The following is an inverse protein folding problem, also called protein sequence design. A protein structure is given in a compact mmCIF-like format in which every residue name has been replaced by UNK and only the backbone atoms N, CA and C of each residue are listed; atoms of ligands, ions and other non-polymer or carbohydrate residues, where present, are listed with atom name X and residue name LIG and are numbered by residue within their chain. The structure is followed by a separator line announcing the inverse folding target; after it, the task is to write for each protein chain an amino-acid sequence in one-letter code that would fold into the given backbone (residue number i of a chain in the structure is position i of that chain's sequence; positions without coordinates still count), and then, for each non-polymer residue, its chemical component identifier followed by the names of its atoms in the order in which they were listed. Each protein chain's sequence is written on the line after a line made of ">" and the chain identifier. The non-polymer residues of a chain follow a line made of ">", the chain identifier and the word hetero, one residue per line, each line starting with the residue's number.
data_IF_412992514301
#
_entry.id   IF_412992514301
#
_cell.length_a   1.000
_cell.length_b   1.000
_cell.length_c   1.000
_cell.angle_alpha   90.00
_cell.angle_beta   90.00
_cell.angle_gamma   90.00
#
_symmetry.space_group_name_H-M   'P 1'
#
loop_
_entity.id
_entity.type
_entity.pdbx_description
1 polymer ?
#
# COMPACT_ATOMS: atom_id res chain seq x y z
N UNK A 1 14.58 13.01 -35.35
CA UNK A 1 13.58 12.16 -33.85
C UNK A 1 13.72 12.05 -32.70
N UNK A 2 13.40 13.23 -31.99
CA UNK A 2 14.01 13.01 -30.55
C UNK A 2 13.92 11.58 -29.90
N UNK A 3 15.44 11.24 -29.56
CA UNK A 3 15.04 9.93 -28.22
C UNK A 3 14.70 10.62 -27.15
N UNK A 4 13.38 10.04 -26.82
CA UNK A 4 13.09 10.36 -25.71
C UNK A 4 13.80 8.90 -24.78
N UNK A 5 14.58 9.42 -23.53
CA UNK A 5 15.28 8.35 -22.65
C UNK A 5 14.04 8.51 -21.24
N UNK A 6 13.32 6.72 -21.67
CA UNK A 6 13.04 6.35 -20.62
C UNK A 6 14.09 6.30 -19.32
N UNK A 7 13.85 7.27 -18.41
CA UNK A 7 14.21 7.65 -17.60
C UNK A 7 13.74 6.08 -16.61
N UNK A 8 13.94 5.18 -15.99
CA UNK A 8 13.58 4.42 -14.77
C UNK A 8 13.01 2.73 -14.82
N UNK A 9 13.11 2.42 -15.60
CA UNK A 9 13.17 0.64 -15.49
C UNK A 9 14.68 -0.03 -14.76
N UNK A 10 14.05 -0.40 -13.86
CA UNK A 10 14.94 -1.41 -12.60
C UNK A 10 15.91 -2.22 -13.60
N UNK A 11 16.85 -2.44 -13.58
CA UNK A 11 17.34 -3.89 -13.86
C UNK A 11 17.02 -5.28 -13.61
N UNK A 12 15.85 -5.63 -14.83
CA UNK A 12 15.14 -6.81 -14.59
C UNK A 12 14.37 -7.22 -15.43
N UNK A 13 13.72 -8.41 -15.54
CA UNK A 13 12.31 -9.13 -16.36
C UNK A 13 11.37 -7.89 -16.11
N UNK A 14 10.63 -7.36 -16.64
CA UNK A 14 9.37 -6.34 -16.26
C UNK A 14 8.43 -7.51 -15.20
N UNK A 15 7.96 -7.00 -14.18
CA UNK A 15 7.23 -7.64 -13.27
C UNK A 15 5.65 -7.08 -13.43
N UNK A 16 5.13 -7.84 -14.39
CA UNK A 16 3.66 -7.63 -14.53
C UNK A 16 2.66 -8.01 -13.46
N UNK A 17 1.53 -7.08 -12.76
CA UNK A 17 0.57 -7.87 -11.32
C UNK A 17 -0.73 -7.30 -12.18
N UNK A 18 -1.54 -6.91 -13.04
CA UNK A 18 -1.98 -6.01 -13.71
C UNK A 18 -3.33 -7.28 -13.75
N UNK A 19 -3.96 -7.27 -12.61
CA UNK A 19 -5.35 -7.62 -12.24
C UNK A 19 -5.37 -8.80 -11.08
N UNK A 20 -4.04 -8.35 -10.46
CA UNK A 20 -3.47 -8.94 -9.28
C UNK A 20 -4.53 -7.96 -7.92
N UNK A 21 -4.28 -8.26 -6.99
CA UNK A 21 -4.69 -7.57 -5.49
C UNK A 21 -4.02 -8.23 -4.85
N UNK A 22 -2.99 -6.72 -3.97
CA UNK A 22 -2.19 -7.38 -2.85
C UNK A 22 -2.81 -6.28 -1.46
N UNK A 23 -2.24 -7.32 -0.29
CA UNK A 23 -2.79 -6.58 1.03
C UNK A 23 -1.76 -6.49 1.70
N UNK A 24 -1.52 -5.39 1.99
CA UNK A 24 -0.14 -5.23 2.55
C UNK A 24 -0.76 -5.04 4.30
N UNK A 25 -0.04 -5.02 4.81
CA UNK A 25 -0.35 -5.14 6.40
C UNK A 25 1.03 -4.28 7.01
N UNK A 26 0.73 -3.54 7.66
CA UNK A 26 1.32 -2.59 8.49
C UNK A 26 2.14 -1.24 7.57
N UNK A 27 0.98 -0.56 7.22
CA UNK A 27 1.20 0.74 6.50
C UNK A 27 0.69 1.65 7.09
N UNK A 28 1.66 2.35 7.87
CA UNK A 28 0.72 3.77 8.86
C UNK A 28 1.08 5.01 8.44
N UNK A 29 2.20 5.25 7.59
CA UNK A 29 2.82 6.29 6.83
C UNK A 29 3.87 6.19 5.87
N UNK A 30 4.22 7.37 4.93
CA UNK A 30 5.31 6.63 3.60
C UNK A 30 6.48 6.98 3.50
N UNK A 31 6.99 6.66 4.96
CA UNK A 31 8.53 6.42 5.36
C UNK A 31 9.03 5.15 5.62
N UNK A 32 8.16 4.10 5.78
CA UNK A 32 8.21 2.72 6.05
C UNK A 32 8.18 1.83 5.01
N UNK A 33 9.17 0.72 5.24
CA UNK A 33 8.99 -0.25 4.19
C UNK A 33 7.43 -0.81 3.37
N UNK A 34 6.69 -0.87 4.34
CA UNK A 34 5.28 -1.23 3.71
C UNK A 34 4.84 -0.38 2.55
N UNK A 35 5.32 1.05 2.91
CA UNK A 35 4.52 2.01 1.66
C UNK A 35 5.58 1.75 0.47
N UNK A 36 6.78 1.56 0.54
CA UNK A 36 7.65 1.25 -0.94
C UNK A 36 7.24 -0.08 -1.41
N UNK A 37 7.00 -0.52 -0.63
CA UNK A 37 6.56 -2.42 -0.79
C UNK A 37 4.72 -1.61 -1.73
N UNK A 38 4.09 -1.18 -1.24
CA UNK A 38 3.15 -1.00 -1.99
C UNK A 38 2.93 -0.11 -3.42
N UNK A 39 3.79 0.63 -3.12
CA UNK A 39 4.68 1.44 -4.00
C UNK A 39 5.21 0.76 -5.32
N UNK A 40 6.00 0.03 -5.35
CA UNK A 40 6.40 -1.08 -6.21
C UNK A 40 5.36 -1.84 -6.74
N UNK A 41 4.36 -2.46 -6.02
CA UNK A 41 3.38 -3.27 -6.55
C UNK A 41 2.11 -3.05 -7.17
N UNK A 42 2.60 -1.17 -6.91
CA UNK A 42 1.53 -0.46 -7.33
C UNK A 42 1.76 -0.24 -9.24
N UNK A 43 3.39 0.38 -8.89
CA UNK A 43 4.03 0.11 -10.50
C UNK A 43 4.42 -0.81 -11.25
N UNK A 44 3.90 -2.02 -10.66
CA UNK A 44 3.61 -3.35 -11.27
C UNK A 44 2.42 -2.96 -11.98
N UNK A 45 1.51 -2.60 -11.84
CA UNK A 45 0.20 -2.30 -11.73
C UNK A 45 -0.96 -3.33 -11.12
N UNK A 46 -0.64 -3.92 -9.82
CA UNK A 46 -1.53 -4.07 -9.57
C UNK A 46 -2.48 -3.56 -8.13
N UNK A 47 -3.64 -3.92 -7.88
CA UNK A 47 -4.51 -3.21 -6.99
C UNK A 47 -4.00 -3.50 -5.19
N UNK A 48 -4.16 -2.14 -4.94
CA UNK A 48 -3.27 -1.95 -3.56
C UNK A 48 -4.99 -1.65 -2.31
N UNK A 49 -4.19 -2.69 -1.52
CA UNK A 49 -5.43 -2.68 -0.39
C UNK A 49 -4.19 -2.54 0.72
N UNK A 50 -5.00 -1.78 2.01
CA UNK A 50 -3.72 -1.72 3.08
C UNK A 50 -4.31 -2.19 4.59
N UNK A 51 -3.83 -2.36 5.27
CA UNK A 51 -3.90 -2.36 6.67
C UNK A 51 -3.12 -1.45 7.49
N UNK A 52 -3.82 -0.72 8.24
CA UNK A 52 -2.61 0.52 9.19
C UNK A 52 -3.30 0.07 10.64
N UNK A 53 -2.49 0.25 11.68
CA UNK A 53 -2.39 -0.27 13.00
C UNK A 53 -3.73 0.79 13.32
N UNK A 54 -5.00 0.53 13.81
CA UNK A 54 -6.16 0.96 14.40
C UNK A 54 -5.28 2.68 15.44
N UNK A 55 -4.33 3.05 15.97
CA UNK A 55 -4.22 4.10 16.52
C UNK A 55 -3.90 5.32 15.35
N UNK A 56 -3.33 4.52 14.13
CA UNK A 56 -2.58 5.43 13.30
C UNK A 56 -3.65 5.76 12.10
N UNK A 57 -4.61 4.94 12.37
CA UNK A 57 -5.71 4.91 11.23
C UNK A 57 -6.39 6.11 10.77
N UNK A 58 -6.83 7.09 11.58
CA UNK A 58 -7.43 8.66 11.40
C UNK A 58 -6.62 9.27 11.05
N UNK A 59 -5.57 9.16 11.48
CA UNK A 59 -4.31 10.21 11.04
C UNK A 59 -4.11 10.39 9.68
N UNK A 60 -3.66 8.62 9.32
CA UNK A 60 -3.19 7.76 8.15
C UNK A 60 -4.17 8.51 7.03
N UNK A 61 -5.55 8.14 7.00
CA UNK A 61 -6.27 8.55 6.13
C UNK A 61 -7.04 9.94 5.55
N UNK A 62 -6.45 10.50 7.12
CA UNK A 62 -6.80 11.80 7.01
C UNK A 62 -5.22 12.76 6.03
N UNK A 63 -4.36 12.22 6.22
CA UNK A 63 -3.14 13.04 5.93
C UNK A 63 -3.47 12.50 4.14
N UNK A 64 -3.66 11.12 3.49
CA UNK A 64 -4.15 10.73 2.52
C UNK A 64 -4.85 11.38 1.94
N UNK A 65 -6.27 11.95 2.42
CA UNK A 65 -7.19 12.71 1.79
C UNK A 65 -6.75 14.04 1.34
N UNK A 66 -6.11 14.81 2.17
CA UNK A 66 -5.28 15.76 2.12
C UNK A 66 -4.15 15.65 1.50
N UNK A 67 -3.57 15.13 0.83
CA UNK A 67 -2.65 14.80 -0.25
C UNK A 67 -1.32 15.15 0.43
N UNK A 68 -1.26 15.13 1.79
CA UNK A 68 0.37 14.77 2.05
C UNK A 68 1.30 14.08 1.75
N UNK A 69 0.87 13.24 1.17
CA UNK A 69 1.82 11.79 0.27
C UNK A 69 1.20 12.50 -1.04
N UNK A 70 1.09 12.86 -1.63
CA UNK A 70 1.34 13.14 -2.96
C UNK A 70 2.50 13.19 -3.85
N UNK A 71 3.64 13.61 -3.31
CA UNK A 71 4.84 13.54 -4.28
C UNK A 71 5.43 12.33 -3.40
N UNK A 72 4.99 11.36 -2.44
CA UNK A 72 5.75 10.30 -2.07
C UNK A 72 4.99 9.08 -3.03
N UNK A 73 4.21 9.19 -3.06
CA UNK A 73 2.64 8.24 -4.00
C UNK A 73 2.89 8.38 -5.89
N UNK A 74 3.86 9.35 -5.45
CA UNK A 74 3.97 9.53 -7.15
C UNK A 74 4.50 8.09 -8.01
N UNK A 75 4.20 7.48 -9.09
CA UNK A 75 4.69 6.41 -9.64
C UNK A 75 5.45 6.21 -11.01
N UNK A 76 6.52 5.72 -11.26
CA UNK A 76 7.19 6.17 -12.43
C UNK A 76 6.43 6.88 -13.74
N UNK A 77 5.45 5.93 -13.90
CA UNK A 77 4.33 6.24 -15.18
C UNK A 77 4.13 7.69 -15.07
N UNK A 78 3.78 8.75 -13.72
CA UNK A 78 3.90 9.96 -13.27
C UNK A 78 2.50 9.84 -13.09
N UNK A 79 1.51 8.49 -12.96
CA UNK A 79 0.47 8.59 -11.93
C UNK A 79 0.59 8.56 -10.52
N UNK A 80 -0.40 8.70 -9.80
CA UNK A 80 -0.26 8.54 -8.07
C UNK A 80 -1.08 7.01 -8.08
N UNK A 81 -0.08 6.33 -7.38
CA UNK A 81 -0.72 5.19 -6.47
C UNK A 81 -1.55 5.18 -5.73
N UNK A 82 -3.04 4.51 -5.85
CA UNK A 82 -4.56 4.49 -5.85
C UNK A 82 -4.07 3.52 -4.78
N UNK A 83 -5.13 4.00 -3.38
CA UNK A 83 -5.02 2.70 -2.07
C UNK A 83 -6.82 2.43 -2.43
N UNK A 84 -7.01 1.43 -2.91
CA UNK A 84 -8.65 1.26 -2.76
C UNK A 84 -9.17 1.02 -1.49
N UNK A 85 -8.63 0.84 -0.96
CA UNK A 85 -9.10 0.43 0.54
C UNK A 85 -8.06 0.45 1.67
N UNK A 86 -8.68 1.47 2.83
CA UNK A 86 -7.51 1.15 4.22
C UNK A 86 -8.59 0.24 4.69
N UNK A 87 -8.08 -0.82 5.63
CA UNK A 87 -8.54 -1.26 6.69
C UNK A 87 -8.08 -1.49 8.37
N UNK A 88 -8.68 -1.19 9.31
CA UNK A 88 -7.91 -1.42 10.55
C UNK A 88 -7.69 -2.67 10.71
N UNK A 89 -5.97 -2.84 11.60
CA UNK A 89 -5.71 -3.87 11.52
C UNK A 89 -5.11 -3.51 13.43
N UNK A 90 -5.15 -4.48 14.03
CA UNK A 90 -4.44 -5.08 15.24
C UNK A 90 -4.31 -6.52 15.01
N UNK A 91 -3.26 -6.96 15.02
CA UNK A 91 -1.95 -8.11 15.22
C UNK A 91 -2.32 -8.26 16.80
N UNK A 92 -3.67 -8.35 17.58
CA UNK A 92 -3.30 -8.96 19.10
C UNK A 92 -3.35 -10.57 19.30
N UNK A 93 -3.57 -11.10 18.11
CA UNK A 93 -3.03 -12.81 18.53
C UNK A 93 -2.98 -13.22 17.14
N UNK A 94 -2.42 -14.42 17.34
CA UNK A 94 -1.68 -14.96 16.60
C UNK A 94 -2.07 -16.37 16.03
N UNK A 95 -2.89 -16.91 16.20
CA UNK A 95 -3.70 -18.11 15.96
C UNK A 95 -5.08 -17.73 16.23
N UNK A 96 -5.97 -18.57 15.35
CA UNK A 96 -7.60 -18.23 15.38
C UNK A 96 -8.02 -18.73 16.82
N UNK A 97 -7.22 -19.56 17.78
CA UNK A 97 -7.58 -19.78 19.28
C UNK A 97 -6.74 -19.29 19.68
N UNK A 98 -6.18 -18.26 19.55
CA UNK A 98 -6.32 -17.35 20.71
C UNK A 98 -6.95 -16.31 20.94
N UNK A 99 -8.03 -16.62 19.95
CA UNK A 99 -8.79 -15.14 19.80
C UNK A 99 -10.11 -15.43 20.62
N UNK A 100 -10.64 -14.74 21.77
CA UNK A 100 -11.31 -14.72 22.38
C UNK A 100 -13.00 -14.83 21.80
N UNK A 101 -13.59 -15.80 22.65
CA UNK A 101 -14.96 -16.09 22.20
C UNK A 101 -16.17 -14.84 21.63
N UNK A 102 -15.64 -14.11 22.61
CA UNK A 102 -16.76 -12.89 22.88
C UNK A 102 -16.01 -11.69 21.53
N UNK A 103 -14.75 -11.78 21.26
CA UNK A 103 -14.45 -11.34 19.82
C UNK A 103 -14.23 -11.82 18.47
N UNK A 104 -14.63 -13.38 18.97
CA UNK A 104 -14.83 -14.08 17.51
C UNK A 104 -15.85 -13.60 16.79
N UNK A 105 -17.25 -13.96 17.66
CA UNK A 105 -18.52 -14.09 17.07
C UNK A 105 -18.97 -12.69 16.73
N UNK A 106 -18.01 -11.29 16.72
CA UNK A 106 -18.69 -10.07 16.05
C UNK A 106 -18.45 -9.64 14.74
#
# INVERSE_FOLDING_TARGET
>A
MTGESEEGTAYGLPIDLRGKRAFIAGVADDNAYGWAIAKALAAAGAEILVRTWVPALNIFETSLRHGKFDNSRRLPNGSLMEISKVYPLAAVYDTPEDVPEDVKNK
#
